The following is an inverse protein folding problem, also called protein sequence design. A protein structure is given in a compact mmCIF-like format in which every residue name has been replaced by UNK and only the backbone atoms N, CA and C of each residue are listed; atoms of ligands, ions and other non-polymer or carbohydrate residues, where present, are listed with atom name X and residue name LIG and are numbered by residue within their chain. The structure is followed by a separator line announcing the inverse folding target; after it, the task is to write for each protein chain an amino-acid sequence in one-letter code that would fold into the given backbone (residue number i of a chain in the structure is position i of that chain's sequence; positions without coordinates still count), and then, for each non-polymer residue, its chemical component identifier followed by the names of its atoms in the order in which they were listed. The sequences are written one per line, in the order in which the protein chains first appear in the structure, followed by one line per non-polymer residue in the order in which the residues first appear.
data_IF_698241143385
#
_entry.id   IF_698241143385
#
_cell.length_a   1.000
_cell.length_b   1.000
_cell.length_c   1.000
_cell.angle_alpha   90.00
_cell.angle_beta   90.00
_cell.angle_gamma   90.00
#
_symmetry.space_group_name_H-M   'P 1'
#
loop_
_entity.id
_entity.type
_entity.pdbx_description
1 polymer ?
2 polymer ?
3 non-polymer ?
#
# COMPACT_ATOMS: atom_id res chain seq x y z
N UNK A 19 21.38 12.89 7.90
CA UNK A 19 20.87 11.49 7.85
C UNK A 19 19.51 11.41 8.57
N UNK A 20 18.54 10.83 7.94
CA UNK A 20 17.20 10.72 8.58
C UNK A 20 16.98 9.29 9.06
N UNK A 21 16.52 9.13 10.27
CA UNK A 21 16.27 7.77 10.81
C UNK A 21 14.78 7.47 10.80
N UNK A 22 14.38 6.42 10.13
CA UNK A 22 12.94 6.06 10.12
C UNK A 22 12.71 5.12 11.30
N UNK A 23 11.85 5.49 12.20
CA UNK A 23 11.62 4.63 13.39
C UNK A 23 10.53 3.59 13.11
N UNK A 24 10.66 2.45 13.71
CA UNK A 24 9.67 1.35 13.51
C UNK A 24 8.24 1.82 13.79
N UNK A 25 7.36 1.62 12.85
CA UNK A 25 5.93 1.98 13.01
C UNK A 25 5.20 0.94 13.87
N UNK A 26 5.71 -0.27 13.91
CA UNK A 26 5.12 -1.33 14.78
C UNK A 26 6.23 -2.24 15.28
N UNK A 27 5.97 -3.04 16.27
CA UNK A 27 7.02 -3.95 16.80
C UNK A 27 7.05 -5.23 15.98
N UNK A 28 8.17 -5.89 15.93
CA UNK A 28 8.25 -7.16 15.16
C UNK A 28 9.68 -7.41 14.69
N UNK A 29 9.83 -8.24 13.69
CA UNK A 29 11.18 -8.56 13.16
C UNK A 29 11.29 -7.99 11.75
N UNK A 30 12.39 -7.39 11.41
CA UNK A 30 12.51 -6.83 10.04
C UNK A 30 12.65 -7.95 9.03
N UNK A 31 12.04 -7.78 7.89
CA UNK A 31 12.09 -8.83 6.83
C UNK A 31 12.42 -8.16 5.49
N UNK A 32 12.97 -8.89 4.56
CA UNK A 32 13.31 -8.28 3.24
C UNK A 32 12.03 -7.93 2.50
N UNK A 33 11.98 -6.79 1.86
CA UNK A 33 10.73 -6.43 1.13
C UNK A 33 10.61 -7.33 -0.09
N UNK A 34 11.69 -7.95 -0.51
CA UNK A 34 11.59 -8.85 -1.70
C UNK A 34 11.01 -10.20 -1.26
N UNK A 35 10.89 -10.43 0.02
CA UNK A 35 10.32 -11.72 0.49
C UNK A 35 8.83 -11.55 0.80
N UNK A 36 8.26 -10.42 0.45
CA UNK A 36 6.81 -10.23 0.72
C UNK A 36 6.02 -10.90 -0.40
N UNK A 37 4.97 -11.59 -0.06
CA UNK A 37 4.14 -12.33 -1.05
C UNK A 37 3.27 -11.41 -1.92
N UNK A 38 3.87 -10.38 -2.45
CA UNK A 38 3.13 -9.44 -3.35
C UNK A 38 4.13 -8.85 -4.33
N UNK A 39 3.97 -9.12 -5.60
CA UNK A 39 4.96 -8.62 -6.61
C UNK A 39 5.05 -7.09 -6.64
N UNK A 40 3.97 -6.36 -6.48
CA UNK A 40 4.11 -4.87 -6.54
C UNK A 40 4.97 -4.39 -5.36
N UNK A 41 4.87 -5.01 -4.23
CA UNK A 41 5.72 -4.58 -3.08
C UNK A 41 7.10 -5.20 -3.23
N UNK A 42 7.15 -6.48 -3.52
CA UNK A 42 8.45 -7.16 -3.68
C UNK A 42 9.25 -6.52 -4.83
N UNK A 43 8.59 -6.11 -5.88
CA UNK A 43 9.35 -5.47 -7.00
C UNK A 43 9.44 -3.96 -6.72
N UNK A 44 9.05 -3.57 -5.54
CA UNK A 44 9.14 -2.14 -5.12
C UNK A 44 8.50 -1.21 -6.16
N UNK A 45 7.41 -1.62 -6.75
CA UNK A 45 6.74 -0.70 -7.71
C UNK A 45 6.18 0.47 -6.91
N UNK A 46 5.81 0.20 -5.68
CA UNK A 46 5.23 1.28 -4.83
C UNK A 46 6.33 1.98 -4.01
N UNK A 47 7.57 1.63 -4.24
CA UNK A 47 8.69 2.32 -3.51
C UNK A 47 9.63 1.28 -2.88
N UNK A 48 10.64 1.71 -2.17
CA UNK A 48 11.58 0.74 -1.55
C UNK A 48 11.60 0.92 -0.03
N UNK A 49 11.91 -0.12 0.70
CA UNK A 49 11.95 -0.02 2.18
C UNK A 49 12.09 -1.43 2.78
N UNK A 50 11.43 -1.70 3.87
CA UNK A 50 11.53 -3.05 4.49
C UNK A 50 10.15 -3.55 4.88
N UNK A 51 10.08 -4.72 5.44
CA UNK A 51 8.78 -5.29 5.89
C UNK A 51 8.92 -5.69 7.35
N UNK A 52 7.84 -5.83 8.06
CA UNK A 52 7.98 -6.21 9.50
C UNK A 52 6.96 -7.27 9.88
N UNK A 53 7.42 -8.36 10.44
CA UNK A 53 6.45 -9.38 10.92
C UNK A 53 6.02 -8.86 12.29
N UNK A 54 4.80 -8.40 12.38
CA UNK A 54 4.25 -7.74 13.61
C UNK A 54 4.11 -8.65 14.84
N UNK A 55 4.27 -8.06 16.00
CA UNK A 55 4.12 -8.81 17.29
C UNK A 55 3.40 -7.92 18.30
N UNK A 56 3.03 -6.72 17.91
CA UNK A 56 2.38 -5.80 18.87
C UNK A 56 0.89 -5.62 18.56
N UNK A 57 0.35 -4.45 18.85
CA UNK A 57 -1.10 -4.21 18.61
C UNK A 57 -1.34 -2.78 18.10
N UNK A 58 -0.35 -2.10 17.63
CA UNK A 58 -0.63 -0.71 17.16
C UNK A 58 0.42 -0.22 16.15
N UNK A 59 0.01 0.70 15.31
CA UNK A 59 0.91 1.28 14.29
C UNK A 59 1.09 2.77 14.59
N UNK A 60 2.30 3.22 14.80
CA UNK A 60 2.50 4.66 15.12
C UNK A 60 3.24 5.38 14.00
N UNK A 61 3.41 6.66 14.16
CA UNK A 61 4.13 7.47 13.14
C UNK A 61 5.62 7.13 13.22
N UNK A 62 6.23 6.80 12.11
CA UNK A 62 7.67 6.46 12.06
C UNK A 62 8.53 7.72 11.99
N UNK A 63 7.91 8.86 11.89
CA UNK A 63 8.68 10.13 11.81
C UNK A 63 7.78 11.30 12.20
N UNK A 64 8.37 12.44 12.44
CA UNK A 64 7.55 13.63 12.76
C UNK A 64 7.11 14.22 11.42
N UNK A 65 5.83 14.35 11.20
CA UNK A 65 5.37 14.89 9.91
C UNK A 65 3.85 15.05 9.91
N UNK A 66 3.24 14.86 8.78
CA UNK A 66 1.76 15.02 8.71
C UNK A 66 1.13 13.78 8.07
N UNK A 67 0.12 13.21 8.68
CA UNK A 67 -0.52 12.03 8.04
C UNK A 67 -1.09 12.51 6.71
N UNK A 68 -0.94 11.73 5.67
CA UNK A 68 -1.47 12.18 4.35
C UNK A 68 -2.80 11.50 4.05
N UNK A 69 -2.82 10.20 3.97
CA UNK A 69 -4.10 9.52 3.65
C UNK A 69 -4.21 8.20 4.41
N UNK A 70 -5.38 7.94 4.93
CA UNK A 70 -5.63 6.68 5.69
C UNK A 70 -6.64 5.86 4.89
N UNK A 71 -6.32 4.64 4.58
CA UNK A 71 -7.27 3.82 3.77
C UNK A 71 -8.63 3.70 4.47
N UNK A 72 -9.69 3.73 3.69
CA UNK A 72 -11.05 3.64 4.29
C UNK A 72 -11.19 2.32 5.06
N UNK A 73 -10.32 1.38 4.82
CA UNK A 73 -10.40 0.11 5.57
C UNK A 73 -9.51 0.24 6.80
N UNK A 74 -9.00 1.43 7.01
CA UNK A 74 -8.15 1.71 8.20
C UNK A 74 -7.08 0.64 8.40
N UNK A 75 -6.33 0.31 7.37
CA UNK A 75 -5.27 -0.73 7.54
C UNK A 75 -3.95 -0.25 6.94
N UNK A 76 -3.94 0.93 6.35
CA UNK A 76 -2.67 1.45 5.75
C UNK A 76 -2.73 2.98 5.75
N UNK A 77 -1.61 3.64 5.79
CA UNK A 77 -1.66 5.13 5.80
C UNK A 77 -0.41 5.74 5.16
N UNK A 78 -0.50 7.00 4.85
CA UNK A 78 0.65 7.71 4.22
C UNK A 78 1.07 8.88 5.12
N UNK A 79 2.33 9.11 5.25
CA UNK A 79 2.79 10.25 6.09
C UNK A 79 3.99 10.91 5.46
N UNK A 80 4.09 12.20 5.58
CA UNK A 80 5.26 12.91 5.01
C UNK A 80 6.05 13.51 6.17
N UNK A 81 7.30 13.17 6.27
CA UNK A 81 8.11 13.71 7.40
C UNK A 81 8.38 15.19 7.18
N UNK A 82 8.73 15.90 8.21
CA UNK A 82 9.04 17.32 8.04
C UNK A 82 10.33 17.40 7.23
N UNK A 83 11.09 16.34 7.27
CA UNK A 83 12.37 16.30 6.51
C UNK A 83 12.08 16.11 5.02
N UNK A 84 10.82 15.97 4.67
CA UNK A 84 10.46 15.84 3.22
C UNK A 84 10.45 14.38 2.74
N UNK A 85 10.42 13.41 3.60
CA UNK A 85 10.40 12.00 3.09
C UNK A 85 8.95 11.47 3.11
N UNK A 86 8.53 10.85 2.04
CA UNK A 86 7.13 10.32 1.98
C UNK A 86 7.17 8.82 2.30
N UNK A 87 6.48 8.40 3.32
CA UNK A 87 6.48 6.95 3.68
C UNK A 87 5.09 6.36 3.40
N UNK A 88 5.03 5.06 3.32
CA UNK A 88 3.73 4.41 3.12
C UNK A 88 3.70 3.10 3.92
N UNK A 89 2.82 3.01 4.91
CA UNK A 89 2.76 1.77 5.74
C UNK A 89 1.53 0.92 5.29
N UNK A 90 1.75 -0.34 4.95
CA UNK A 90 0.61 -1.24 4.48
C UNK A 90 0.55 -2.45 5.43
N UNK A 91 -0.39 -2.53 6.32
CA UNK A 91 -0.38 -3.69 7.27
C UNK A 91 -0.85 -4.98 6.58
N UNK A 92 -0.04 -6.00 6.63
CA UNK A 92 -0.42 -7.30 6.03
C UNK A 92 -0.48 -7.22 4.51
N UNK A 93 -0.90 -8.30 3.89
CA UNK A 93 -1.00 -8.35 2.41
C UNK A 93 -2.47 -8.63 2.02
N UNK A 94 -2.98 -7.89 1.07
CA UNK A 94 -4.41 -8.08 0.66
C UNK A 94 -5.32 -7.91 1.87
N UNK A 95 -4.91 -7.15 2.84
CA UNK A 95 -5.75 -6.97 4.06
C UNK A 95 -6.99 -6.11 3.77
N UNK A 96 -7.03 -5.42 2.66
CA UNK A 96 -8.22 -4.56 2.36
C UNK A 96 -9.45 -5.47 2.25
N UNK A 97 -9.27 -6.70 1.89
CA UNK A 97 -10.43 -7.62 1.74
C UNK A 97 -11.10 -7.87 3.11
N UNK A 98 -10.47 -7.49 4.19
CA UNK A 98 -11.12 -7.72 5.52
C UNK A 98 -12.12 -6.59 5.79
N UNK A 99 -12.13 -5.60 4.94
CA UNK A 99 -13.07 -4.44 5.08
C UNK A 99 -12.99 -3.76 6.47
N UNK A 100 -11.81 -3.51 6.97
CA UNK A 100 -11.69 -2.77 8.28
C UNK A 100 -11.75 -3.69 9.51
N UNK A 101 -12.11 -4.93 9.36
CA UNK A 101 -12.19 -5.81 10.58
C UNK A 101 -10.81 -5.99 11.22
N UNK A 102 -10.70 -5.66 12.49
CA UNK A 102 -9.39 -5.84 13.20
C UNK A 102 -8.62 -4.51 13.29
N UNK A 103 -9.08 -3.49 12.64
CA UNK A 103 -8.35 -2.18 12.70
C UNK A 103 -9.25 -1.09 13.29
N UNK A 104 -8.64 -0.09 13.87
CA UNK A 104 -9.40 1.05 14.43
C UNK A 104 -8.60 2.33 14.16
N UNK A 105 -9.05 3.16 13.27
CA UNK A 105 -8.28 4.40 12.98
C UNK A 105 -8.29 5.28 14.21
N UNK A 106 -7.13 5.64 14.70
CA UNK A 106 -7.08 6.49 15.91
C UNK A 106 -6.73 7.93 15.51
N UNK A 107 -5.95 8.10 14.49
CA UNK A 107 -5.58 9.48 14.05
C UNK A 107 -6.47 9.92 12.88
N UNK A 108 -6.29 11.14 12.43
CA UNK A 108 -7.11 11.66 11.30
C UNK A 108 -6.17 12.05 10.14
N UNK A 109 -6.68 12.06 8.93
CA UNK A 109 -5.80 12.47 7.80
C UNK A 109 -5.46 13.95 7.98
N UNK A 110 -4.26 14.34 7.68
CA UNK A 110 -3.89 15.78 7.84
C UNK A 110 -3.41 16.02 9.27
N UNK A 111 -3.48 15.03 10.11
CA UNK A 111 -3.02 15.22 11.52
C UNK A 111 -1.51 15.39 11.57
N UNK A 112 -1.03 16.35 12.32
CA UNK A 112 0.43 16.52 12.46
C UNK A 112 0.86 15.58 13.57
N UNK A 113 1.90 14.82 13.37
CA UNK A 113 2.27 13.86 14.45
C UNK A 113 3.75 13.88 14.74
N UNK A 114 4.10 13.32 15.87
CA UNK A 114 5.51 13.20 16.26
C UNK A 114 5.81 11.70 16.29
N UNK A 115 7.03 11.34 16.21
CA UNK A 115 7.38 9.90 16.22
C UNK A 115 6.69 9.18 17.38
N UNK A 116 6.13 8.03 17.14
CA UNK A 116 5.49 7.26 18.25
C UNK A 116 3.98 7.56 18.38
N UNK A 117 3.49 8.61 17.81
CA UNK A 117 2.02 8.89 17.95
C UNK A 117 1.24 7.73 17.34
N UNK A 118 0.22 7.25 18.02
CA UNK A 118 -0.55 6.11 17.46
C UNK A 118 -1.42 6.55 16.30
N UNK A 119 -1.43 5.76 15.25
CA UNK A 119 -2.24 6.08 14.06
C UNK A 119 -3.37 5.07 13.95
N UNK A 120 -3.07 3.83 14.22
CA UNK A 120 -4.10 2.77 14.13
C UNK A 120 -3.77 1.64 15.09
N UNK A 121 -4.78 1.05 15.69
CA UNK A 121 -4.55 -0.10 16.59
C UNK A 121 -5.14 -1.32 15.89
N UNK A 122 -4.53 -2.46 15.99
CA UNK A 122 -5.09 -3.63 15.26
C UNK A 122 -5.19 -4.86 16.18
N UNK A 123 -5.93 -5.84 15.74
CA UNK A 123 -6.09 -7.10 16.51
C UNK A 123 -5.18 -8.14 15.87
N UNK A 124 -4.01 -8.33 16.41
CA UNK A 124 -3.03 -9.28 15.82
C UNK A 124 -3.62 -10.69 15.66
N UNK A 125 -4.09 -11.30 16.71
CA UNK A 125 -4.64 -12.68 16.66
C UNK A 125 -5.76 -12.81 15.61
N UNK A 126 -6.64 -11.86 15.55
CA UNK A 126 -7.75 -11.93 14.57
C UNK A 126 -7.17 -11.80 13.15
N UNK A 127 -6.21 -10.92 12.98
CA UNK A 127 -5.60 -10.75 11.63
C UNK A 127 -4.70 -11.95 11.31
N UNK A 128 -4.02 -12.47 12.29
CA UNK A 128 -3.14 -13.64 12.02
C UNK A 128 -4.00 -14.80 11.52
N UNK A 129 -5.24 -14.84 11.95
CA UNK A 129 -6.14 -15.95 11.54
C UNK A 129 -6.85 -15.63 10.21
N UNK A 130 -7.21 -14.39 9.99
CA UNK A 130 -7.98 -14.07 8.74
C UNK A 130 -7.13 -13.44 7.64
N UNK A 131 -6.06 -12.76 7.96
CA UNK A 131 -5.26 -12.10 6.87
C UNK A 131 -4.39 -13.11 6.12
N UNK A 132 -4.29 -12.96 4.82
CA UNK A 132 -3.43 -13.87 4.00
C UNK A 132 -2.01 -13.81 4.59
N UNK A 133 -1.63 -12.67 5.09
CA UNK A 133 -0.29 -12.52 5.70
C UNK A 133 -0.24 -11.21 6.49
N UNK A 134 0.45 -11.20 7.60
CA UNK A 134 0.52 -9.96 8.40
C UNK A 134 1.81 -9.20 8.08
N UNK A 135 2.56 -9.69 7.12
CA UNK A 135 3.82 -8.98 6.76
C UNK A 135 3.44 -7.52 6.46
N UNK A 136 4.15 -6.59 7.03
CA UNK A 136 3.78 -5.16 6.83
C UNK A 136 4.92 -4.35 6.19
N UNK A 137 4.78 -4.02 4.94
CA UNK A 137 5.79 -3.22 4.21
C UNK A 137 5.83 -1.75 4.65
N UNK A 138 7.00 -1.23 4.84
CA UNK A 138 7.15 0.21 5.18
C UNK A 138 8.11 0.75 4.13
N UNK A 139 7.60 1.38 3.12
CA UNK A 139 8.48 1.82 2.01
C UNK A 139 8.52 3.33 1.83
N UNK A 140 9.50 3.76 1.10
CA UNK A 140 9.64 5.20 0.78
C UNK A 140 9.12 5.40 -0.64
N UNK A 141 8.14 6.23 -0.82
CA UNK A 141 7.58 6.44 -2.18
C UNK A 141 8.32 7.63 -2.82
N UNK A 142 9.28 8.14 -2.10
CA UNK A 142 10.07 9.32 -2.57
C UNK A 142 11.45 8.89 -3.12
N UNK A 143 11.61 7.64 -3.43
CA UNK A 143 12.94 7.13 -3.91
C UNK A 143 13.71 8.13 -4.81
N UNK A 144 13.08 8.80 -5.74
CA UNK A 144 13.86 9.72 -6.63
C UNK A 144 14.38 10.96 -5.87
N UNK A 145 13.97 11.17 -4.65
CA UNK A 145 14.48 12.39 -3.94
C UNK A 145 15.41 12.01 -2.79
N UNK A 146 15.86 10.80 -2.70
CA UNK A 146 16.77 10.46 -1.57
C UNK A 146 18.12 9.95 -2.10
N UNK A 147 19.19 10.40 -1.49
CA UNK A 147 20.54 9.97 -1.96
C UNK A 147 20.78 8.51 -1.62
N UNK A 148 20.57 8.09 -0.39
CA UNK A 148 20.82 6.65 -0.10
C UNK A 148 19.86 6.10 0.96
N UNK A 149 19.55 4.85 0.82
CA UNK A 149 18.63 4.16 1.75
C UNK A 149 19.39 2.99 2.41
N UNK A 150 19.65 3.08 3.67
CA UNK A 150 20.39 1.98 4.36
C UNK A 150 19.38 1.15 5.17
N UNK A 151 19.13 -0.06 4.75
CA UNK A 151 18.15 -0.92 5.46
C UNK A 151 18.80 -1.55 6.69
N UNK A 152 18.13 -1.55 7.80
CA UNK A 152 18.73 -2.13 9.03
C UNK A 152 18.23 -3.56 9.24
N UNK A 153 18.58 -4.18 10.33
CA UNK A 153 18.18 -5.60 10.55
C UNK A 153 17.81 -5.88 12.00
N UNK A 154 17.18 -7.00 12.25
CA UNK A 154 16.87 -7.40 13.65
C UNK A 154 15.43 -7.13 14.06
N UNK A 155 15.22 -7.21 15.36
CA UNK A 155 13.88 -6.99 15.96
C UNK A 155 13.72 -5.51 16.29
N UNK A 156 12.53 -4.99 16.20
CA UNK A 156 12.34 -3.55 16.52
C UNK A 156 11.23 -3.37 17.55
N UNK A 157 11.22 -2.24 18.19
CA UNK A 157 10.17 -1.95 19.20
C UNK A 157 9.43 -0.69 18.72
N UNK A 158 8.15 -0.80 18.52
CA UNK A 158 7.33 0.33 17.99
C UNK A 158 7.76 1.71 18.54
N UNK A 159 7.92 2.64 17.64
CA UNK A 159 8.27 4.04 18.02
C UNK A 159 9.59 4.14 18.79
N UNK A 160 10.50 3.24 18.59
CA UNK A 160 11.78 3.34 19.34
C UNK A 160 12.97 2.88 18.49
N UNK A 161 12.87 1.73 17.91
CA UNK A 161 14.00 1.20 17.10
C UNK A 161 13.95 1.68 15.65
N UNK A 162 15.03 2.28 15.20
CA UNK A 162 15.16 2.75 13.80
C UNK A 162 15.14 1.56 12.84
N UNK A 163 14.52 1.69 11.70
CA UNK A 163 14.48 0.54 10.76
C UNK A 163 15.22 0.91 9.47
N UNK A 164 15.26 2.18 9.15
CA UNK A 164 15.96 2.61 7.91
C UNK A 164 16.72 3.90 8.16
N UNK A 165 17.79 4.10 7.45
CA UNK A 165 18.58 5.35 7.60
C UNK A 165 18.73 5.96 6.21
N UNK A 166 18.34 7.19 6.03
CA UNK A 166 18.43 7.78 4.67
C UNK A 166 19.28 9.05 4.68
N UNK A 167 19.81 9.41 3.55
CA UNK A 167 20.62 10.64 3.45
C UNK A 167 19.98 11.56 2.40
N UNK A 168 20.19 12.83 2.50
CA UNK A 168 19.56 13.76 1.51
C UNK A 168 18.19 13.24 1.11
N UNK B 14 -11.36 11.06 -17.73
CA UNK B 14 -11.29 10.41 -19.07
C UNK B 14 -10.42 9.16 -18.98
N UNK B 15 -9.33 9.25 -18.27
CA UNK B 15 -8.44 8.07 -18.12
C UNK B 15 -9.29 6.90 -17.64
N UNK B 16 -10.26 7.18 -16.81
CA UNK B 16 -11.14 6.09 -16.31
C UNK B 16 -11.88 5.47 -17.48
N UNK B 17 -12.35 6.27 -18.40
CA UNK B 17 -13.07 5.72 -19.58
C UNK B 17 -12.09 4.87 -20.40
N UNK B 18 -10.88 5.35 -20.52
CA UNK B 18 -9.86 4.59 -21.28
C UNK B 18 -9.57 3.27 -20.57
N UNK B 19 -9.52 3.30 -19.26
CA UNK B 19 -9.26 2.04 -18.49
C UNK B 19 -10.40 1.06 -18.76
N UNK B 20 -11.61 1.55 -18.74
CA UNK B 20 -12.76 0.66 -19.00
C UNK B 20 -12.63 0.08 -20.41
N UNK B 21 -12.30 0.91 -21.37
CA UNK B 21 -12.14 0.41 -22.76
C UNK B 21 -10.99 -0.60 -22.82
N UNK B 22 -9.93 -0.36 -22.10
CA UNK B 22 -8.78 -1.31 -22.12
C UNK B 22 -9.24 -2.69 -21.59
N UNK B 23 -10.15 -2.71 -20.66
CA UNK B 23 -10.62 -4.01 -20.12
C UNK B 23 -11.54 -4.67 -21.13
N UNK B 24 -12.07 -3.92 -22.06
CA UNK B 24 -12.98 -4.51 -23.08
C UNK B 24 -14.22 -3.63 -23.22
N UNK B 25 -14.68 -3.05 -22.14
CA UNK B 25 -15.88 -2.18 -22.22
C UNK B 25 -16.61 -2.16 -20.87
N UNK B 26 -17.49 -1.22 -20.69
CA UNK B 26 -18.26 -1.12 -19.42
C UNK B 26 -19.04 -2.41 -19.16
N UNK B 27 -19.66 -2.95 -20.17
CA UNK B 27 -20.45 -4.21 -19.98
C UNK B 27 -19.51 -5.41 -19.82
N UNK B 28 -18.26 -5.24 -20.13
CA UNK B 28 -17.31 -6.38 -19.97
C UNK B 28 -16.80 -6.41 -18.53
N UNK B 29 -17.17 -5.44 -17.74
CA UNK B 29 -16.70 -5.42 -16.34
C UNK B 29 -17.72 -6.11 -15.43
N UNK B 30 -17.32 -7.16 -14.77
CA UNK B 30 -18.27 -7.90 -13.90
C UNK B 30 -18.00 -7.58 -12.42
N UNK B 31 -16.94 -6.87 -12.13
CA UNK B 31 -16.67 -6.55 -10.69
C UNK B 31 -15.57 -5.49 -10.58
N UNK B 32 -15.56 -4.75 -9.51
CA UNK B 32 -14.52 -3.71 -9.31
C UNK B 32 -13.98 -3.80 -7.88
N UNK B 33 -12.69 -3.89 -7.71
CA UNK B 33 -12.11 -3.96 -6.34
C UNK B 33 -10.60 -3.70 -6.44
N UNK B 34 -9.94 -3.37 -5.37
CA UNK B 34 -8.49 -3.06 -5.48
C UNK B 34 -7.85 -3.19 -4.11
N UNK B 35 -6.60 -2.86 -3.97
CA UNK B 35 -6.01 -2.86 -2.61
C UNK B 35 -5.20 -1.56 -2.52
N UNK B 36 -3.97 -1.52 -2.09
CA UNK B 36 -3.30 -0.19 -2.02
C UNK B 36 -2.57 0.15 -3.29
N UNK B 37 -1.99 -0.82 -3.94
CA UNK B 37 -1.21 -0.50 -5.17
C UNK B 37 -1.61 -1.40 -6.33
N UNK B 38 -2.69 -2.11 -6.22
CA UNK B 38 -3.11 -2.98 -7.34
C UNK B 38 -4.59 -2.74 -7.64
N UNK B 39 -4.97 -2.77 -8.88
CA UNK B 39 -6.41 -2.59 -9.23
C UNK B 39 -6.93 -3.90 -9.77
N UNK B 40 -8.02 -4.37 -9.25
CA UNK B 40 -8.59 -5.66 -9.72
C UNK B 40 -9.84 -5.39 -10.55
N UNK B 41 -9.88 -5.85 -11.76
CA UNK B 41 -11.09 -5.66 -12.60
C UNK B 41 -11.47 -7.01 -13.18
N UNK B 42 -12.70 -7.41 -13.03
CA UNK B 42 -13.12 -8.73 -13.59
C UNK B 42 -13.50 -8.53 -15.04
N UNK B 43 -13.24 -9.48 -15.89
CA UNK B 43 -13.61 -9.31 -17.33
C UNK B 43 -14.31 -10.58 -17.84
N UNK B 44 -15.27 -10.43 -18.72
CA UNK B 44 -15.96 -11.63 -19.25
C UNK B 44 -15.00 -12.37 -20.18
N UNK B 45 -14.29 -11.66 -21.02
CA UNK B 45 -13.32 -12.32 -21.95
C UNK B 45 -11.95 -11.66 -21.77
N UNK B 46 -10.97 -12.40 -21.34
CA UNK B 46 -9.61 -11.84 -21.15
C UNK B 46 -8.98 -11.55 -22.52
N UNK B 47 -9.43 -12.22 -23.54
CA UNK B 47 -8.85 -11.97 -24.89
C UNK B 47 -9.19 -10.55 -25.35
N UNK B 48 -10.13 -9.90 -24.71
CA UNK B 48 -10.49 -8.51 -25.14
C UNK B 48 -9.77 -7.47 -24.30
N UNK B 49 -8.98 -7.86 -23.34
CA UNK B 49 -8.24 -6.85 -22.54
C UNK B 49 -7.08 -6.34 -23.39
N UNK B 50 -6.87 -5.05 -23.44
CA UNK B 50 -5.74 -4.54 -24.25
C UNK B 50 -4.52 -4.37 -23.34
N UNK B 51 -3.69 -5.38 -23.26
CA UNK B 51 -2.50 -5.28 -22.39
C UNK B 51 -1.66 -4.10 -22.85
N UNK B 52 -1.51 -3.94 -24.13
CA UNK B 52 -0.72 -2.80 -24.65
C UNK B 52 -1.41 -1.49 -24.25
N UNK B 53 -2.72 -1.46 -24.33
CA UNK B 53 -3.45 -0.22 -23.95
C UNK B 53 -3.19 0.10 -22.48
N UNK B 54 -3.18 -0.89 -21.63
CA UNK B 54 -2.95 -0.60 -20.19
C UNK B 54 -1.54 0.01 -20.02
N UNK B 55 -0.56 -0.55 -20.67
CA UNK B 55 0.84 -0.03 -20.55
C UNK B 55 0.90 1.45 -20.94
N UNK B 56 0.26 1.80 -22.01
CA UNK B 56 0.30 3.22 -22.48
C UNK B 56 -0.38 4.11 -21.44
N UNK B 57 -1.35 3.60 -20.76
CA UNK B 57 -2.06 4.42 -19.75
C UNK B 57 -1.17 4.66 -18.54
N UNK B 58 0.06 4.20 -18.58
CA UNK B 58 0.98 4.43 -17.43
C UNK B 58 1.00 3.21 -16.50
N UNK B 59 0.37 2.13 -16.86
CA UNK B 59 0.39 0.95 -15.94
C UNK B 59 1.82 0.46 -15.81
N UNK B 60 2.24 0.16 -14.61
CA UNK B 60 3.63 -0.32 -14.40
C UNK B 60 3.76 -1.77 -14.88
N UNK B 61 2.69 -2.53 -14.81
CA UNK B 61 2.74 -3.95 -15.28
C UNK B 61 1.33 -4.52 -15.33
N UNK B 62 1.18 -5.68 -15.93
CA UNK B 62 -0.18 -6.31 -16.03
C UNK B 62 -0.10 -7.76 -15.54
N UNK B 63 -1.02 -8.18 -14.70
CA UNK B 63 -1.00 -9.59 -14.20
C UNK B 63 -2.42 -10.15 -14.34
N UNK B 64 -2.58 -11.31 -14.94
CA UNK B 64 -3.94 -11.89 -15.08
C UNK B 64 -4.06 -13.19 -14.29
N UNK B 65 -5.06 -13.30 -13.45
CA UNK B 65 -5.26 -14.55 -12.66
C UNK B 65 -6.69 -15.06 -12.88
N UNK B 66 -6.85 -16.17 -13.54
CA UNK B 66 -8.23 -16.70 -13.78
C UNK B 66 -9.02 -15.69 -14.61
N UNK B 67 -10.24 -15.41 -14.21
CA UNK B 67 -11.05 -14.43 -14.98
C UNK B 67 -10.81 -13.02 -14.41
N UNK B 68 -10.06 -12.94 -13.34
CA UNK B 68 -9.77 -11.62 -12.73
C UNK B 68 -8.54 -11.01 -13.41
N UNK B 69 -8.53 -9.71 -13.59
CA UNK B 69 -7.36 -9.06 -14.24
C UNK B 69 -6.78 -8.00 -13.29
N UNK B 70 -5.50 -8.00 -13.11
CA UNK B 70 -4.86 -7.03 -12.19
C UNK B 70 -3.93 -6.09 -12.97
N UNK B 71 -4.01 -4.81 -12.69
CA UNK B 71 -3.12 -3.84 -13.39
C UNK B 71 -2.40 -3.00 -12.32
N UNK B 72 -1.12 -2.79 -12.47
CA UNK B 72 -0.39 -2.02 -11.42
C UNK B 72 -0.34 -0.53 -11.77
N UNK B 73 -1.12 0.27 -11.11
CA UNK B 73 -1.11 1.73 -11.40
C UNK B 73 -0.32 2.45 -10.30
N UNK B 74 0.22 1.72 -9.37
CA UNK B 74 0.99 2.35 -8.26
C UNK B 74 0.06 2.66 -7.10
N UNK B 75 0.48 3.50 -6.19
CA UNK B 75 -0.38 3.84 -5.02
C UNK B 75 -1.64 4.57 -5.49
N UNK B 76 -1.55 5.30 -6.57
CA UNK B 76 -2.76 6.04 -7.07
C UNK B 76 -3.78 5.05 -7.63
N UNK B 77 -3.53 3.77 -7.49
CA UNK B 77 -4.48 2.77 -8.05
C UNK B 77 -5.85 2.97 -7.39
N UNK B 78 -5.87 3.34 -6.14
CA UNK B 78 -7.18 3.54 -5.46
C UNK B 78 -7.92 4.71 -6.11
N UNK B 79 -7.21 5.67 -6.66
CA UNK B 79 -7.87 6.83 -7.31
C UNK B 79 -8.62 6.32 -8.56
N UNK B 80 -8.01 5.43 -9.29
CA UNK B 80 -8.68 4.89 -10.50
C UNK B 80 -9.92 4.12 -10.07
N UNK B 81 -9.84 3.40 -8.98
CA UNK B 81 -11.01 2.64 -8.49
C UNK B 81 -12.17 3.62 -8.25
N UNK B 82 -11.92 4.71 -7.57
CA UNK B 82 -13.02 5.67 -7.30
C UNK B 82 -13.53 6.28 -8.61
N UNK B 83 -12.65 6.70 -9.47
CA UNK B 83 -13.11 7.31 -10.75
C UNK B 83 -13.84 6.26 -11.60
N UNK B 84 -13.30 5.08 -11.71
CA UNK B 84 -13.96 4.04 -12.54
C UNK B 84 -15.32 3.71 -11.92
N UNK B 85 -15.37 3.59 -10.62
CA UNK B 85 -16.66 3.26 -9.96
C UNK B 85 -17.71 4.32 -10.33
N UNK B 86 -17.35 5.57 -10.24
CA UNK B 86 -18.33 6.64 -10.57
C UNK B 86 -18.66 6.61 -12.07
N UNK B 87 -17.67 6.60 -12.92
CA UNK B 87 -17.91 6.59 -14.40
C UNK B 87 -18.70 5.34 -14.80
N UNK B 88 -18.39 4.22 -14.23
CA UNK B 88 -19.11 2.97 -14.60
C UNK B 88 -20.53 3.01 -14.01
N UNK B 89 -20.74 3.75 -12.96
CA UNK B 89 -22.10 3.83 -12.35
C UNK B 89 -22.80 5.11 -12.81
N UNK B 90 -22.18 5.88 -13.65
CA UNK B 90 -22.82 7.15 -14.12
C UNK B 90 -22.67 7.27 -15.64
#
# INVERSE_FOLDING_TARGET
GLFDKLKSLVSDDKKDTGTIEIIAPLSGEIVNIEDVPDVVFAEKIVGDGIAIKPTGNKMVAPVDGTIGKIFETNHAFSIESDSGVELFVHFGIDTVELKGEGFKRIAEEGQRVKVGDTVIEFDLPLLEEKAKSTLTPVVISNMDEIKELIKLSGSVTVGETPVIRIKK
EDATEDAKATGTSEMAAALVAAFGGKENITNLDACITRLRVSVADVSKVDQAGLKKLGAAGVVVAGSGVQAIFGTKSDNLKTEMDEYIRN
#
